data_IF_191387738461
#
_entry.id   IF_191387738461
#
_cell.length_a   1.000
_cell.length_b   1.000
_cell.length_c   1.000
_cell.angle_alpha   90.00
_cell.angle_beta   90.00
_cell.angle_gamma   90.00
#
_symmetry.space_group_name_H-M   'P 1'
#
loop_
_entity.id
_entity.type
_entity.pdbx_description
1 polymer ?
#
# COMPACT_ATOMS: atom_id res chain seq x y z
N UNK A 1 -16.19 -8.19 -19.93
CA UNK A 1 -15.34 -8.00 -18.48
C UNK A 1 -13.97 -9.40 -18.72
N UNK A 2 -13.25 -8.92 -18.61
CA UNK A 2 -12.03 -9.60 -19.01
C UNK A 2 -11.59 -10.12 -17.69
N UNK A 3 -11.32 -11.50 -17.69
CA UNK A 3 -11.51 -12.76 -16.55
C UNK A 3 -9.90 -12.10 -15.66
N UNK A 4 -9.18 -11.55 -16.24
CA UNK A 4 -8.36 -10.80 -14.87
C UNK A 4 -8.79 -9.33 -14.35
N UNK A 5 -9.74 -8.55 -14.73
CA UNK A 5 -10.01 -7.36 -13.62
C UNK A 5 -10.94 -7.96 -12.30
N UNK A 6 -11.45 -9.26 -12.51
CA UNK A 6 -11.93 -10.25 -11.35
C UNK A 6 -11.02 -10.35 -10.56
N UNK A 7 -9.55 -10.73 -10.78
CA UNK A 7 -8.74 -11.60 -10.02
C UNK A 7 -8.22 -10.50 -9.45
N UNK A 8 -7.66 -9.13 -10.20
CA UNK A 8 -7.25 -8.22 -9.65
C UNK A 8 -8.08 -7.38 -8.19
N UNK A 9 -9.10 -7.45 -9.10
CA UNK A 9 -10.35 -6.63 -7.76
C UNK A 9 -10.11 -7.61 -6.83
N UNK A 10 -10.28 -8.95 -6.70
CA UNK A 10 -10.53 -9.73 -5.71
C UNK A 10 -9.05 -9.52 -4.71
N UNK A 11 -7.84 -9.54 -5.48
CA UNK A 11 -6.39 -9.94 -4.83
C UNK A 11 -6.17 -8.69 -4.16
N UNK A 12 -6.30 -7.24 -4.96
CA UNK A 12 -6.86 -5.59 -3.77
C UNK A 12 -7.88 -6.16 -2.58
N UNK A 13 -8.71 -6.78 -2.87
CA UNK A 13 -9.79 -6.42 -1.99
C UNK A 13 -9.37 -7.52 -0.36
N UNK A 14 -8.42 -8.82 -0.93
CA UNK A 14 -7.72 -9.49 0.32
C UNK A 14 -6.77 -8.85 0.61
N UNK A 15 -5.93 -8.34 0.02
CA UNK A 15 -4.42 -7.39 0.58
C UNK A 15 -5.07 -6.49 1.57
N UNK A 16 -6.07 -5.61 1.04
CA UNK A 16 -6.65 -4.81 2.01
C UNK A 16 -7.13 -5.16 3.40
N UNK A 17 -7.77 -6.70 3.17
CA UNK A 17 -8.97 -7.26 4.32
C UNK A 17 -7.75 -7.90 5.31
N UNK A 18 -6.28 -7.90 4.86
CA UNK A 18 -5.34 -8.20 5.79
C UNK A 18 -4.37 -7.68 6.36
N UNK A 19 -4.69 -6.51 5.20
CA UNK A 19 -3.54 -5.21 5.65
C UNK A 19 -2.84 -4.69 7.44
N UNK A 20 -3.99 -4.77 8.23
CA UNK A 20 -3.70 -4.48 9.53
C UNK A 20 -2.82 -5.81 10.31
N UNK A 21 -3.61 -6.45 9.80
CA UNK A 21 -2.32 -8.01 10.32
C UNK A 21 -1.52 -8.07 9.89
N UNK A 22 -0.81 -7.48 8.79
CA UNK A 22 0.16 -7.61 8.49
C UNK A 22 1.35 -7.13 8.89
N UNK A 23 0.50 -5.77 8.90
CA UNK A 23 1.49 -4.28 9.78
C UNK A 23 1.76 -4.88 11.11
N UNK A 24 0.65 -5.14 12.15
CA UNK A 24 1.23 -5.38 13.28
C UNK A 24 1.78 -6.83 13.61
N UNK A 25 1.75 -8.19 11.95
CA UNK A 25 2.63 -8.98 12.26
C UNK A 25 4.00 -8.00 12.00
N UNK A 26 4.14 -7.41 11.06
CA UNK A 26 5.67 -7.06 11.01
C UNK A 26 6.55 -6.01 11.80
N UNK A 27 5.38 -5.51 12.60
CA UNK A 27 5.80 -5.07 14.34
C UNK A 27 6.10 -5.65 14.85
N UNK A 28 5.22 -6.78 15.51
CA UNK A 28 5.99 -8.09 16.48
C UNK A 28 7.32 -8.89 15.88
N UNK A 29 7.79 -9.11 14.19
CA UNK A 29 8.34 -8.86 14.08
C UNK A 29 9.75 -8.86 13.77
N UNK A 30 9.82 -7.42 13.88
CA UNK A 30 10.77 -6.13 14.12
C UNK A 30 11.33 -6.58 15.34
N UNK A 31 10.04 -6.25 16.73
CA UNK A 31 10.24 -5.81 17.82
C UNK A 31 10.71 -7.49 18.23
N UNK A 32 10.40 -8.40 17.62
CA UNK A 32 11.60 -9.66 18.13
C UNK A 32 12.73 -10.02 17.87
N UNK A 33 13.26 -9.15 16.38
CA UNK A 33 13.95 -9.79 16.07
C UNK A 33 15.18 -8.93 16.98
N UNK A 34 14.70 -7.61 17.45
CA UNK A 34 15.49 -7.05 18.18
C UNK A 34 15.63 -7.28 19.30
N UNK A 35 14.95 -7.82 20.07
CA UNK A 35 14.84 -8.47 21.38
C UNK A 35 15.89 -10.38 20.98
N UNK A 36 16.13 -10.60 19.98
CA UNK A 36 17.04 -11.62 19.92
C UNK A 36 18.30 -11.65 19.71
N UNK A 37 18.33 -10.69 18.88
CA UNK A 37 19.70 -9.93 18.35
C UNK A 37 20.50 -9.41 20.10
N UNK A 38 19.90 -8.33 20.34
CA UNK A 38 20.09 -8.33 21.90
C UNK A 38 20.75 -9.02 22.86
N UNK A 39 19.67 -10.45 22.87
CA UNK A 39 20.22 -11.56 23.82
C UNK A 39 21.24 -12.14 23.01
N UNK A 40 21.45 -12.34 21.69
CA UNK A 40 22.60 -12.89 21.15
C UNK A 40 24.17 -12.02 21.40
N UNK A 41 24.23 -10.84 20.86
CA UNK A 41 24.95 -10.12 20.74
C UNK A 41 25.31 -8.90 21.47
N UNK A 42 24.62 -8.56 22.66
CA UNK A 42 24.25 -7.64 24.22
C UNK A 42 24.20 -6.19 23.20
N UNK A 43 23.41 -6.01 22.07
CA UNK A 43 23.40 -4.98 21.81
C UNK A 43 22.16 -5.17 20.80
N UNK A 44 21.21 -3.55 20.29
CA UNK A 44 20.54 -3.73 19.70
C UNK A 44 20.97 -3.41 18.32
N UNK A 45 19.98 -3.94 17.29
CA UNK A 45 20.53 -3.67 15.78
C UNK A 45 20.72 -2.60 15.06
N UNK A 46 20.58 -1.24 15.74
CA UNK A 46 20.49 0.15 15.43
C UNK A 46 22.17 0.56 16.05
N UNK A 47 22.38 -0.23 17.20
CA UNK A 47 23.72 -0.11 17.75
C UNK A 47 25.02 -0.73 17.18
N UNK A 48 24.28 -1.83 16.83
CA UNK A 48 25.41 -3.24 16.13
C UNK A 48 25.88 -2.34 14.62
N UNK A 49 24.90 -1.40 14.05
CA UNK A 49 24.74 -0.96 12.67
C UNK A 49 25.36 0.39 12.93
N UNK A 50 25.74 0.87 13.89
CA UNK A 50 26.62 2.27 14.09
C UNK A 50 27.76 1.91 14.57
N UNK A 51 28.15 0.83 15.18
CA UNK A 51 29.51 0.97 15.18
C UNK A 51 29.86 -0.18 14.46
N UNK A 52 28.94 -1.26 13.65
CA UNK A 52 29.83 -1.69 12.31
C UNK A 52 30.26 -0.68 11.03
N UNK A 53 29.57 0.11 11.06
CA UNK A 53 29.47 1.73 10.07
C UNK A 53 30.55 2.14 10.14
N UNK A 54 30.96 2.34 11.74
CA UNK A 54 32.30 2.94 12.09
C UNK A 54 33.26 2.11 11.87
N UNK A 55 33.26 0.71 11.89
CA UNK A 55 34.33 -0.02 11.83
C UNK A 55 34.75 -0.72 10.26
N UNK A 56 33.81 -0.09 9.42
CA UNK A 56 33.72 -0.89 8.28
C UNK A 56 33.30 -2.43 7.92
N UNK A 57 32.76 -2.73 8.89
CA UNK A 57 32.05 -4.61 8.79
C UNK A 57 31.23 -5.25 7.94
N UNK A 58 31.07 -6.32 7.16
CA UNK A 58 30.00 -6.83 6.68
C UNK A 58 29.20 -7.57 7.89
N UNK A 59 28.28 -7.29 7.47
CA UNK A 59 27.20 -7.94 8.18
C UNK A 59 27.37 -9.60 8.42
N UNK A 60 27.36 -10.27 9.64
CA UNK A 60 27.58 -11.94 9.71
C UNK A 60 26.31 -12.43 8.71
N UNK A 61 26.60 -14.06 8.04
CA UNK A 61 25.90 -14.53 7.69
C UNK A 61 25.18 -15.28 8.51
N UNK A 62 24.05 -14.99 9.22
CA UNK A 62 23.35 -15.38 10.48
C UNK A 62 22.31 -15.57 10.11
N UNK A 63 21.32 -16.86 10.69
CA UNK A 63 19.85 -16.69 10.47
C UNK A 63 18.62 -15.29 11.07
N UNK A 64 19.63 -14.23 11.61
CA UNK A 64 19.52 -12.80 11.63
C UNK A 64 19.16 -11.88 10.64
N UNK A 65 20.23 -12.07 9.76
CA UNK A 65 20.04 -11.66 8.59
C UNK A 65 19.52 -11.76 7.67
N UNK A 66 19.02 -13.57 7.67
CA UNK A 66 17.64 -13.64 6.80
C UNK A 66 16.41 -13.18 7.37
N UNK A 67 16.32 -12.75 8.46
CA UNK A 67 15.24 -12.30 8.94
C UNK A 67 14.98 -11.14 8.54
N UNK A 68 16.13 -10.22 8.94
CA UNK A 68 16.47 -8.67 8.65
C UNK A 68 15.77 -8.25 6.69
N UNK A 69 16.15 -9.68 6.06
CA UNK A 69 15.97 -9.14 4.88
C UNK A 69 14.51 -9.74 4.44
N UNK A 70 13.83 -10.36 5.60
CA UNK A 70 12.79 -10.63 5.21
C UNK A 70 11.71 -9.85 6.14
N UNK A 71 12.18 -9.07 6.91
CA UNK A 71 11.39 -7.60 7.35
C UNK A 71 11.24 -6.11 6.18
N UNK A 72 12.63 -6.60 5.56
CA UNK A 72 13.25 -5.21 4.51
C UNK A 72 12.23 -5.33 3.51
N UNK A 73 11.59 -6.42 2.93
CA UNK A 73 10.75 -7.12 1.75
C UNK A 73 9.19 -6.79 2.46
N UNK A 74 9.13 -6.78 3.36
CA UNK A 74 7.69 -6.77 3.92
C UNK A 74 7.63 -5.10 4.41
N UNK A 75 8.50 -4.21 5.15
CA UNK A 75 8.39 -2.82 4.58
C UNK A 75 8.18 -2.30 3.13
N UNK A 76 9.34 -2.65 2.34
CA UNK A 76 9.20 -2.22 0.72
C UNK A 76 8.02 -2.47 0.94
N UNK A 77 6.98 -3.72 0.99
CA UNK A 77 5.62 -3.96 0.22
C UNK A 77 4.33 -2.95 0.89
N UNK A 78 4.93 -2.52 2.31
CA UNK A 78 3.88 -1.16 2.68
C UNK A 78 4.34 0.22 2.13
N UNK A 79 5.18 0.38 1.73
CA UNK A 79 6.04 1.65 1.36
C UNK A 79 4.95 1.44 -0.28
N UNK A 80 5.44 0.84 -0.58
CA UNK A 80 4.52 1.12 -2.09
C UNK A 80 2.80 0.73 -2.02
N UNK A 81 2.51 0.21 -0.72
CA UNK A 81 0.50 0.37 -0.65
C UNK A 81 0.85 1.56 -0.24
N UNK A 82 1.60 2.35 0.66
CA UNK A 82 1.42 4.19 1.23
C UNK A 82 1.69 4.94 -0.38
N UNK A 83 2.28 4.65 -1.20
CA UNK A 83 2.37 5.38 -2.51
C UNK A 83 1.06 5.24 -2.86
N UNK A 84 1.09 3.84 -3.08
CA UNK A 84 -0.68 3.73 -4.03
C UNK A 84 -1.62 4.83 -3.51
N UNK A 85 -2.23 4.57 -2.20
CA UNK A 85 -2.75 5.48 -1.79
C UNK A 85 -2.49 6.78 -1.33
N UNK A 86 -1.48 7.12 -1.35
CA UNK A 86 -1.30 8.73 -1.33
C UNK A 86 -1.95 9.18 -2.85
N UNK A 87 -1.37 8.76 -3.80
CA UNK A 87 -1.55 8.76 -5.26
C UNK A 87 -2.84 8.37 -5.28
N UNK A 88 -3.79 7.63 -5.03
CA UNK A 88 -5.56 7.74 -5.03
C UNK A 88 -5.97 9.04 -5.32
N UNK A 89 -5.35 9.68 -3.42
CA UNK A 89 -5.91 10.70 -2.89
C UNK A 89 -5.55 11.52 -3.33
N UNK A 90 -4.25 11.89 -3.75
CA UNK A 90 -4.50 12.97 -4.50
C UNK A 90 -4.35 13.22 -5.95
N UNK A 91 -4.38 12.12 -6.71
CA UNK A 91 -4.78 12.43 -8.51
C UNK A 91 -6.23 12.18 -8.71
N UNK A 92 -6.68 11.05 -8.11
CA UNK A 92 -8.25 10.75 -8.54
C UNK A 92 -9.14 11.70 -8.42
N UNK A 93 -10.35 11.83 -9.49
CA UNK A 93 -11.05 12.63 -9.49
C UNK A 93 -12.15 12.52 -8.05
N UNK A 94 -12.34 11.32 -7.15
CA UNK A 94 -13.22 11.18 -5.80
C UNK A 94 -11.98 10.99 -5.31
N UNK A 95 -10.23 11.26 -4.92
CA UNK A 95 -9.39 10.47 -4.26
C UNK A 95 -9.61 10.51 -2.45
N UNK A 96 -10.04 12.46 -2.33
CA UNK A 96 -10.01 12.28 -0.74
C UNK A 96 -11.26 10.78 -0.31
N UNK A 97 -12.65 11.17 -1.11
CA UNK A 97 -13.47 10.16 -0.65
C UNK A 97 -13.00 8.84 -0.50
N UNK A 98 -12.42 8.09 -1.51
CA UNK A 98 -11.74 7.11 -1.65
C UNK A 98 -10.68 6.77 -0.64
N UNK A 99 -9.82 7.65 -0.26
CA UNK A 99 -8.96 7.47 0.42
C UNK A 99 -9.58 7.23 2.23
N UNK A 100 -10.25 8.25 2.39
CA UNK A 100 -11.45 7.99 3.94
C UNK A 100 -12.15 6.98 3.91
N UNK A 101 -12.96 6.51 2.97
CA UNK A 101 -13.66 5.02 3.09
C UNK A 101 -12.58 3.86 3.23
N UNK A 102 -11.31 3.97 2.37
CA UNK A 102 -10.31 2.84 2.41
C UNK A 102 -9.34 3.07 4.13
N UNK A 103 -9.29 4.22 4.49
CA UNK A 103 -8.82 4.01 5.87
C UNK A 103 -9.82 3.61 6.80
N UNK A 104 -10.88 3.97 6.83
CA UNK A 104 -11.84 3.23 7.64
C UNK A 104 -12.51 2.07 7.79
N UNK A 105 -12.01 1.32 6.73
CA UNK A 105 -12.70 0.55 6.42
C UNK A 105 -11.29 -0.51 6.80
N UNK A 106 -10.02 -0.48 6.01
CA UNK A 106 -8.93 -1.10 6.13
C UNK A 106 -7.76 -0.46 7.28
N UNK A 107 -7.45 0.70 6.94
CA UNK A 107 -5.80 1.02 7.05
C UNK A 107 -5.87 1.64 8.28
N UNK A 108 -7.15 2.06 9.09
CA UNK A 108 -6.91 2.26 10.30
C UNK A 108 -6.55 1.57 11.22
N UNK A 109 -4.99 1.92 12.32
CA UNK A 109 -4.53 0.85 13.31
C UNK A 109 -6.14 0.36 14.10
N UNK A 110 -7.24 1.03 14.62
CA UNK A 110 -8.54 0.69 15.12
C UNK A 110 -9.55 0.09 14.02
N UNK A 111 -10.18 -0.83 14.36
CA UNK A 111 -11.50 -1.47 13.67
C UNK A 111 -12.64 -0.83 14.08
N UNK A 112 -13.31 0.02 13.33
CA UNK A 112 -13.90 0.91 13.63
C UNK A 112 -15.53 -0.51 13.83
N UNK A 113 -16.47 -0.46 14.81
CA UNK A 113 -17.63 -1.16 14.85
C UNK A 113 -18.58 -1.19 13.70
N UNK A 114 -18.25 -1.49 12.15
CA UNK A 114 -18.95 -0.97 11.18
C UNK A 114 -19.07 -0.55 10.27
N UNK A 115 -19.88 -0.71 9.57
CA UNK A 115 -20.19 -0.23 8.02
C UNK A 115 -21.16 1.32 8.44
N UNK A 116 -22.10 1.19 9.64
CA UNK A 116 -22.87 2.18 10.32
C UNK A 116 -21.34 3.41 11.12
N UNK A 117 -20.91 3.34 11.98
CA UNK A 117 -20.08 4.22 12.32
C UNK A 117 -19.13 4.93 11.40
N UNK A 118 -18.65 3.90 10.53
CA UNK A 118 -17.48 4.77 9.06
C UNK A 118 -18.78 5.46 8.44
N UNK A 119 -19.70 5.12 8.06
CA UNK A 119 -20.78 6.35 7.38
C UNK A 119 -20.82 7.63 8.51
N UNK A 120 -21.36 7.46 9.73
CA UNK A 120 -21.08 8.73 10.69
C UNK A 120 -19.86 9.33 10.77
N UNK A 121 -18.96 8.82 10.48
CA UNK A 121 -17.19 9.64 10.14
C UNK A 121 -17.11 9.89 9.07
N UNK A 122 -17.67 9.50 7.88
CA UNK A 122 -17.78 9.91 6.64
C UNK A 122 -18.82 10.90 6.48
N UNK A 123 -20.25 11.16 6.79
CA UNK A 123 -20.69 12.28 6.86
C UNK A 123 -20.88 13.51 7.81
N UNK A 124 -19.46 13.37 8.76
CA UNK A 124 -18.88 14.71 9.36
C UNK A 124 -18.68 15.64 8.18
N UNK A 125 -17.56 14.83 7.72
CA UNK A 125 -17.03 14.92 6.81
C UNK A 125 -17.54 15.55 5.15
N UNK A 126 -18.03 14.91 4.57
CA UNK A 126 -18.41 14.88 3.13
C UNK A 126 -20.33 14.70 3.18
N UNK A 127 -21.14 16.28 2.36
CA UNK A 127 -22.29 16.28 2.47
C UNK A 127 -22.59 14.87 1.95
N UNK A 128 -24.57 13.98 2.63
CA UNK A 128 -24.75 13.43 1.65
C UNK A 128 -23.99 11.95 1.64
N UNK A 129 -23.55 11.51 2.81
CA UNK A 129 -22.37 9.93 2.62
C UNK A 129 -23.66 9.09 3.34
N UNK A 130 -24.22 8.39 2.22
CA UNK A 130 -25.00 6.81 2.53
C UNK A 130 -24.35 6.13 2.57
N UNK A 131 -24.95 4.79 3.45
CA UNK A 131 -24.00 3.14 3.22
C UNK A 131 -24.22 2.89 1.86
N UNK A 132 -25.14 3.76 0.49
CA UNK A 132 -25.24 2.72 -0.36
C UNK A 132 -23.45 3.74 -0.90
N UNK A 133 -23.31 4.86 -0.90
CA UNK A 133 -22.28 5.83 -1.56
C UNK A 133 -21.09 5.14 -0.80
N UNK A 134 -20.89 5.03 0.10
CA UNK A 134 -19.46 3.67 0.74
C UNK A 134 -19.37 3.06 0.13
N UNK A 135 -20.36 2.16 0.01
CA UNK A 135 -20.13 0.63 -0.99
C UNK A 135 -19.75 0.75 -2.17
N UNK A 136 -20.66 1.99 -2.65
CA UNK A 136 -19.68 2.36 -3.98
C UNK A 136 -18.71 2.52 -4.49
N UNK A 137 -18.09 3.71 -3.59
CA UNK A 137 -16.94 4.27 -2.97
C UNK A 137 -15.57 3.07 -2.14
N UNK A 138 -16.29 2.44 -1.86
CA UNK A 138 -15.04 0.91 -1.18
C UNK A 138 -14.80 0.35 -2.55
N UNK A 139 -15.46 -0.06 -3.41
CA UNK A 139 -15.29 -0.76 -4.64
C UNK A 139 -14.47 -0.21 -5.89
N UNK A 140 -14.82 1.26 -5.23
CA UNK A 140 -14.12 2.48 -7.02
C UNK A 140 -12.86 2.15 -6.38
N UNK A 141 -12.62 2.70 -5.09
CA UNK A 141 -11.36 2.57 -4.25
C UNK A 141 -10.63 1.50 -4.40
N UNK A 142 -11.27 0.15 -4.14
CA UNK A 142 -10.41 -0.93 -4.45
C UNK A 142 -10.10 -1.42 -5.91
N UNK A 143 -10.86 -1.31 -6.88
CA UNK A 143 -10.77 -0.71 -8.01
C UNK A 143 -9.13 -0.22 -8.68
N UNK A 144 -9.46 1.27 -7.73
CA UNK A 144 -8.63 1.92 -8.83
C UNK A 144 -6.90 1.75 -7.69
N UNK A 145 -7.01 1.22 -6.22
CA UNK A 145 -6.01 0.65 -6.06
C UNK A 145 -5.22 -0.47 -6.49
N UNK A 146 -6.04 -1.51 -7.31
CA UNK A 146 -6.14 -2.51 -8.17
C UNK A 146 -5.32 -2.11 -9.22
N UNK A 147 -5.55 -1.10 -10.30
CA UNK A 147 -4.80 -0.38 -10.71
C UNK A 147 -3.05 -0.18 -10.47
N UNK A 148 -3.41 0.90 -9.57
CA UNK A 148 -1.51 1.69 -9.09
C UNK A 148 -0.91 0.20 -8.70
N UNK A 149 -1.51 -0.81 -8.09
CA UNK A 149 -0.66 -1.53 -7.19
C UNK A 149 -0.60 -3.33 -8.30
N UNK A 150 -1.14 -3.51 -9.31
CA UNK A 150 -1.10 -4.56 -10.04
C UNK A 150 -0.36 -3.98 -11.51
N UNK A 151 -0.41 -2.52 -11.12
CA UNK A 151 -0.19 -1.48 -13.12
C UNK A 151 -1.65 -1.71 -13.47
N UNK A 152 -1.81 -0.62 -14.20
CA UNK A 152 -2.21 -0.06 -14.82
C UNK A 152 -1.89 -1.07 -16.29
N UNK A 153 -2.29 -2.11 -17.11
CA UNK A 153 -2.49 -2.41 -18.04
C UNK A 153 -2.97 -2.12 -18.92
N UNK A 154 -1.93 -0.53 -19.74
CA UNK A 154 -2.60 0.66 -20.39
C UNK A 154 -3.06 -0.01 -21.92
N UNK A 155 -4.32 -0.78 -21.73
CA UNK A 155 -4.67 -1.39 -23.57
C UNK A 155 -5.52 0.10 -23.52
N UNK A 156 -5.67 1.55 -22.41
CA UNK A 156 -6.51 2.49 -22.90
C UNK A 156 -5.43 3.23 -23.00
N UNK A 157 -4.47 3.77 -22.13
CA UNK A 157 -3.43 5.04 -22.34
C UNK A 157 -2.25 4.52 -23.63
N UNK A 158 -2.27 3.58 -24.13
CA UNK A 158 -1.33 3.27 -25.22
C UNK A 158 -2.12 3.39 -26.47
N UNK A 159 -3.36 3.23 -26.92
CA UNK A 159 -4.04 3.89 -27.64
C UNK A 159 -3.97 5.34 -27.86
N UNK A 160 -3.77 6.04 -26.97
CA UNK A 160 -4.35 7.97 -26.68
C UNK A 160 -2.88 8.08 -26.73
N UNK A 161 -1.88 7.45 -26.18
CA UNK A 161 -0.40 8.07 -26.26
C UNK A 161 0.08 7.72 -27.55
N UNK A 162 -0.25 6.73 -28.39
CA UNK A 162 -0.09 6.52 -30.19
C UNK A 162 -0.73 7.44 -30.75
N UNK A 163 -2.08 7.89 -30.64
CA UNK A 163 -2.27 8.81 -31.63
C UNK A 163 -1.82 9.90 -31.03
N UNK A 164 -1.32 10.62 -29.92
CA UNK A 164 -0.42 11.62 -29.25
C UNK A 164 0.75 11.47 -30.27
N UNK A 165 1.56 10.36 -30.24
CA UNK A 165 2.70 10.00 -31.00
C UNK A 165 2.86 10.81 -32.35
N UNK A 166 1.67 9.85 -32.92
CA UNK A 166 1.43 9.91 -34.39
C UNK A 166 1.04 11.35 -35.08
N UNK A 167 0.09 12.19 -33.90
CA UNK A 167 -0.16 13.68 -34.65
C UNK A 167 0.91 14.42 -34.45
N UNK A 168 1.99 14.11 -33.74
CA UNK A 168 3.31 14.77 -33.32
C UNK A 168 4.36 14.55 -34.54
N UNK A 169 4.62 13.05 -34.76
CA UNK A 169 5.46 12.82 -36.12
C UNK A 169 4.98 13.33 -37.47
N UNK A 170 3.51 13.51 -37.53
CA UNK A 170 3.14 13.97 -38.65
C UNK A 170 2.90 15.83 -39.08
N UNK A 171 2.92 16.39 -37.29
CA UNK A 171 3.11 17.89 -37.67
C UNK A 171 4.76 18.21 -37.74
N UNK A 172 5.99 17.07 -37.61
CA UNK A 172 7.28 17.06 -37.83
C UNK A 172 7.82 17.98 -36.71
N UNK A 173 7.41 18.20 -35.27
CA UNK A 173 7.42 18.79 -33.69
C UNK A 173 8.88 17.52 -33.19
N UNK A 174 9.38 16.84 -34.25
CA UNK A 174 10.09 15.68 -33.51
C UNK A 174 11.65 16.57 -34.05
#
# INVERSE_FOLDING_TARGET
MKKDDKAIFHNTQLLLEHYRDVVWSLEVSVFQTNVNFQAEFGNTIEEFLELSYEAGLDLPASDVAARIRSINKSRNMLRIIDGAVALLREKYRNGEECYWVLYYTYLSSQEFGGVDEIVEKLSEMFRDFSRSTYYRRKNESIRRMGDLLWGFRTNCCDAALELLYTEQLLLGRL
#
